data_IF_108514519396
#
_entry.id   IF_108514519396
#
_cell.length_a   1.000
_cell.length_b   1.000
_cell.length_c   1.000
_cell.angle_alpha   90.00
_cell.angle_beta   90.00
_cell.angle_gamma   90.00
#
_symmetry.space_group_name_H-M   'P 1'
#
loop_
_entity.id
_entity.type
_entity.pdbx_description
1 polymer ?
#
# COMPACT_ATOMS: atom_id res chain seq x y z
N UNK A 1 5.22 -4.73 20.28
CA UNK A 1 4.16 -5.51 19.72
C UNK A 1 3.61 -3.87 18.72
N UNK A 2 3.54 -3.28 17.92
CA UNK A 2 3.25 -1.96 16.98
C UNK A 2 1.76 -2.35 16.77
N UNK A 3 1.02 -1.05 17.40
CA UNK A 3 -0.91 -1.15 17.01
C UNK A 3 -0.77 -0.69 15.92
N UNK A 4 -1.25 -1.17 15.01
CA UNK A 4 -1.74 -0.88 13.86
C UNK A 4 -2.87 0.00 13.87
N UNK A 5 -3.60 0.15 14.51
CA UNK A 5 -4.89 0.83 14.48
C UNK A 5 -5.02 2.12 14.87
N UNK A 6 -4.02 2.91 14.21
CA UNK A 6 -4.76 4.47 14.12
C UNK A 6 -4.68 5.05 12.62
N UNK A 7 -6.20 4.81 12.12
CA UNK A 7 -6.81 6.27 11.06
C UNK A 7 -6.45 6.25 10.04
N UNK A 8 -6.21 5.71 9.04
CA UNK A 8 -6.24 5.76 7.70
C UNK A 8 -7.95 6.05 7.82
N UNK A 9 -8.35 7.52 7.95
CA UNK A 9 -9.69 7.68 7.56
C UNK A 9 -9.49 7.72 6.04
N UNK A 10 -10.35 7.02 5.44
CA UNK A 10 -10.55 6.96 4.29
C UNK A 10 -12.24 7.30 4.12
N UNK A 11 -11.90 8.82 3.66
CA UNK A 11 -13.37 9.13 3.39
C UNK A 11 -14.45 8.11 2.45
N UNK A 12 -14.91 7.17 3.03
CA UNK A 12 -15.81 6.27 2.33
C UNK A 12 -17.08 7.34 1.65
N UNK A 13 -17.15 7.23 0.48
CA UNK A 13 -18.52 8.02 0.33
C UNK A 13 -20.01 7.52 1.17
N UNK A 14 -20.64 8.46 1.51
CA UNK A 14 -21.92 8.12 2.66
C UNK A 14 -21.98 6.51 3.06
N UNK A 15 -21.85 6.55 4.52
CA UNK A 15 -22.49 5.19 4.87
C UNK A 15 -23.47 4.71 4.68
N UNK A 16 -23.96 4.23 3.95
CA UNK A 16 -24.92 3.22 3.75
C UNK A 16 -25.12 2.30 4.50
N UNK A 17 -26.25 1.99 5.36
CA UNK A 17 -26.38 0.66 5.91
C UNK A 17 -26.57 -0.67 5.48
N UNK A 18 -24.61 -0.73 4.95
CA UNK A 18 -24.32 -2.23 4.09
C UNK A 18 -22.84 -2.73 4.49
N UNK A 19 -23.15 -3.93 4.74
CA UNK A 19 -21.57 -4.59 5.20
C UNK A 19 -21.10 -4.45 3.96
N UNK A 20 -19.49 -4.12 3.78
CA UNK A 20 -18.69 -4.28 2.65
C UNK A 20 -17.92 -5.85 2.46
N UNK A 21 -17.77 -6.24 2.03
CA UNK A 21 -17.13 -7.64 1.32
C UNK A 21 -16.09 -7.80 0.26
N UNK A 22 -15.42 -9.04 0.25
CA UNK A 22 -14.29 -9.39 -0.93
C UNK A 22 -13.70 -7.95 -1.09
N UNK A 23 -13.19 -7.16 -0.73
CA UNK A 23 -12.38 -6.20 -0.28
C UNK A 23 -11.12 -6.64 -0.68
N UNK A 24 -10.68 -6.53 -1.86
CA UNK A 24 -9.17 -6.62 -2.75
C UNK A 24 -8.54 -5.55 -2.90
N UNK A 25 -7.09 -5.46 -2.51
CA UNK A 25 -6.06 -4.34 -3.02
C UNK A 25 -5.20 -4.92 -4.05
N UNK A 26 -5.64 -3.88 -5.58
CA UNK A 26 -4.32 -4.18 -6.99
C UNK A 26 -3.63 -2.78 -6.68
N UNK A 27 -2.10 -3.36 -7.04
CA UNK A 27 -1.09 -2.41 -7.29
C UNK A 27 -1.68 -2.07 -8.93
N UNK A 28 -1.59 -1.20 -9.04
CA UNK A 28 -2.09 -0.43 -10.52
C UNK A 28 -0.34 -0.18 -11.17
N UNK A 29 0.12 -1.02 -12.25
CA UNK A 29 0.94 -0.66 -12.91
C UNK A 29 2.42 -1.50 -12.24
N UNK A 30 3.45 -1.12 -12.44
CA UNK A 30 4.73 -1.31 -11.84
C UNK A 30 5.41 -0.21 -11.24
N UNK A 31 5.03 0.15 -9.78
CA UNK A 31 5.91 0.94 -9.30
C UNK A 31 6.94 0.94 -9.24
N UNK A 32 7.95 0.16 -9.46
CA UNK A 32 9.59 0.04 -9.38
C UNK A 32 9.90 0.78 -11.24
N UNK A 33 9.21 1.37 -11.69
CA UNK A 33 9.48 1.83 -12.94
C UNK A 33 10.13 3.49 -12.51
N UNK A 34 9.66 4.02 -11.44
CA UNK A 34 9.33 5.04 -11.30
C UNK A 34 10.57 5.39 -9.62
N UNK A 35 10.76 4.36 -9.40
CA UNK A 35 11.74 4.39 -8.13
C UNK A 35 12.83 4.30 -8.34
N UNK A 36 14.00 5.73 -7.31
CA UNK A 36 15.07 5.61 -6.99
C UNK A 36 15.54 4.99 -6.01
N UNK A 37 16.91 4.78 -6.10
CA UNK A 37 17.61 3.78 -5.46
C UNK A 37 19.03 4.32 -5.20
N UNK A 38 19.20 4.72 -4.00
CA UNK A 38 20.48 5.03 -3.23
C UNK A 38 21.28 3.99 -2.23
N UNK A 39 22.34 4.16 -1.92
CA UNK A 39 23.13 3.28 -1.16
C UNK A 39 23.54 4.16 -0.26
N UNK A 40 23.79 3.51 1.07
CA UNK A 40 24.72 4.01 2.19
C UNK A 40 25.72 3.06 2.45
N UNK A 41 26.85 3.38 2.11
CA UNK A 41 28.02 2.80 2.70
C UNK A 41 28.54 2.56 3.54
N UNK A 42 27.87 3.45 4.49
CA UNK A 42 28.11 3.37 6.13
C UNK A 42 27.57 2.43 6.72
N UNK A 43 26.31 2.07 6.93
CA UNK A 43 25.44 1.10 7.34
C UNK A 43 25.27 0.03 6.31
N UNK A 44 25.53 0.28 5.07
CA UNK A 44 25.11 -1.14 4.05
C UNK A 44 23.32 -0.98 3.70
N UNK A 45 23.21 -0.13 3.63
CA UNK A 45 21.50 -0.35 3.57
C UNK A 45 21.11 0.14 2.41
N UNK A 46 20.33 -0.94 1.43
CA UNK A 46 20.27 0.15 0.00
C UNK A 46 18.66 0.35 0.25
N UNK A 47 18.28 2.13 -0.06
CA UNK A 47 17.36 2.92 0.37
C UNK A 47 16.63 3.04 -1.24
N UNK A 48 15.23 2.21 -1.39
CA UNK A 48 14.48 2.46 -2.27
C UNK A 48 12.90 3.62 -2.16
N UNK A 49 13.26 4.43 -3.14
CA UNK A 49 12.12 5.31 -2.82
C UNK A 49 11.28 5.56 -4.35
N UNK A 50 10.23 5.46 -4.35
CA UNK A 50 8.69 5.57 -5.28
C UNK A 50 7.81 5.91 -4.55
N UNK A 51 6.87 5.78 -5.77
CA UNK A 51 5.14 6.09 -5.64
C UNK A 51 4.99 4.98 -6.00
N UNK A 52 3.17 4.85 -5.32
CA UNK A 52 2.80 3.74 -6.25
C UNK A 52 1.28 4.06 -6.16
N UNK A 53 0.62 3.53 -6.97
CA UNK A 53 -1.33 3.51 -6.90
C UNK A 53 -2.07 2.13 -7.21
N UNK A 54 -2.62 1.93 -6.12
CA UNK A 54 -3.73 0.97 -6.04
C UNK A 54 -4.81 1.08 -6.01
N UNK A 55 -5.61 0.06 -6.56
CA UNK A 55 -7.28 0.08 -6.39
C UNK A 55 -7.37 -0.58 -5.60
N UNK A 56 -8.58 -0.50 -4.84
CA UNK A 56 -9.29 -0.44 -3.83
C UNK A 56 -10.97 -1.58 -4.34
N UNK A 57 -10.80 -2.75 -5.16
CA UNK A 57 -12.13 -3.33 -4.65
C UNK A 57 -12.89 -4.25 -4.06
N UNK A 58 -13.72 -3.85 -3.99
CA UNK A 58 -14.70 -4.40 -2.99
C UNK A 58 -16.45 -4.47 -3.25
N UNK A 59 -17.05 -5.49 -2.80
CA UNK A 59 -18.37 -5.65 -2.54
C UNK A 59 -19.38 -4.72 -1.45
N UNK A 60 -20.13 -3.57 -1.92
CA UNK A 60 -21.05 -3.21 -0.87
C UNK A 60 -22.69 -3.62 -0.67
N UNK A 61 -23.28 -4.29 -0.03
CA UNK A 61 -24.77 -4.72 0.15
C UNK A 61 -25.50 -3.50 0.44
N UNK A 62 -26.11 -3.35 -0.81
CA UNK A 62 -27.44 -2.16 -0.42
C UNK A 62 -28.65 -2.90 -0.74
N UNK A 63 -30.03 -2.92 -0.02
CA UNK A 63 -30.72 -3.47 0.09
C UNK A 63 -31.16 -4.93 -0.47
N UNK A 64 -30.07 -5.76 -0.06
CA UNK A 64 -29.94 -7.32 0.39
C UNK A 64 -29.15 -7.48 -1.06
N UNK A 65 -28.71 -6.81 -1.85
CA UNK A 65 -28.06 -7.28 -3.45
C UNK A 65 -26.28 -6.58 -3.01
N UNK A 66 -25.52 -7.30 -3.82
CA UNK A 66 -24.07 -6.63 -3.83
C UNK A 66 -23.91 -5.61 -5.12
N UNK A 67 -23.14 -4.78 -4.58
CA UNK A 67 -22.65 -3.78 -6.01
C UNK A 67 -21.66 -3.27 -5.36
N UNK A 68 -20.63 -4.23 -6.90
CA UNK A 68 -19.13 -3.81 -7.05
C UNK A 68 -18.83 -2.20 -6.87
N UNK A 69 -18.01 -2.05 -6.34
CA UNK A 69 -17.25 -0.47 -6.02
C UNK A 69 -15.81 -1.01 -6.41
N UNK A 70 -15.16 0.52 -6.77
CA UNK A 70 -13.67 0.48 -6.74
C UNK A 70 -13.03 2.19 -6.07
N UNK A 71 -12.15 1.76 -5.45
CA UNK A 71 -11.39 3.29 -4.94
C UNK A 71 -9.76 3.39 -5.33
N UNK A 72 -9.67 4.29 -5.38
CA UNK A 72 -8.10 4.55 -5.88
C UNK A 72 -7.38 4.98 -4.86
N UNK A 73 -6.07 4.40 -4.16
CA UNK A 73 -5.41 5.17 -3.49
C UNK A 73 -4.20 5.17 -3.95
N UNK A 74 -3.23 6.62 -3.69
CA UNK A 74 -1.72 6.66 -4.28
C UNK A 74 -0.78 7.05 -3.29
N UNK A 75 -0.08 7.39 -2.94
CA UNK A 75 1.18 7.69 -1.98
C UNK A 75 2.56 7.32 -2.48
N UNK A 76 3.62 7.86 -1.50
CA UNK A 76 4.92 7.38 -1.89
C UNK A 76 5.30 6.68 -0.94
N UNK A 77 6.26 5.86 -0.86
CA UNK A 77 7.19 4.40 -0.37
C UNK A 77 8.53 4.76 -0.35
N UNK A 78 8.66 4.05 0.95
CA UNK A 78 10.35 3.88 0.91
C UNK A 78 10.46 2.80 1.77
N UNK A 79 11.42 1.64 1.23
CA UNK A 79 11.73 0.49 1.50
C UNK A 79 13.57 0.50 1.50
N UNK A 80 13.90 0.14 2.98
CA UNK A 80 15.34 0.16 3.31
C UNK A 80 15.62 -1.74 3.17
N UNK A 81 16.47 -1.34 2.08
CA UNK A 81 16.89 -3.02 1.71
C UNK A 81 18.27 -3.35 2.45
N UNK A 82 18.53 -4.52 3.15
CA UNK A 82 19.83 -5.25 3.14
C UNK A 82 20.41 -6.55 2.33
N UNK A 83 21.73 -6.36 1.65
CA UNK A 83 21.96 -7.61 1.06
C UNK A 83 22.72 -8.53 2.01
N UNK A 84 22.03 -9.95 1.87
CA UNK A 84 22.33 -10.53 3.05
C UNK A 84 23.09 -11.64 2.07
N UNK A 85 23.55 -11.42 1.12
CA UNK A 85 24.82 -11.96 0.53
C UNK A 85 24.33 -13.17 -0.94
N UNK A 86 23.17 -13.49 -0.31
CA UNK A 86 21.87 -14.28 -1.41
C UNK A 86 20.63 -13.49 -2.10
N UNK A 87 20.02 -12.57 -1.47
CA UNK A 87 18.93 -11.51 -1.52
C UNK A 87 18.98 -10.40 -1.06
N UNK A 88 18.40 -9.58 -1.75
CA UNK A 88 17.56 -8.48 -0.89
C UNK A 88 16.81 -8.51 -0.15
N UNK A 89 16.33 -8.45 0.76
CA UNK A 89 15.85 -8.32 2.40
C UNK A 89 15.49 -7.26 2.94
N UNK A 90 14.27 -6.92 2.73
CA UNK A 90 13.70 -5.78 3.53
C UNK A 90 13.63 -5.76 5.09
N UNK A 91 14.56 -4.08 5.43
CA UNK A 91 14.82 -4.13 6.64
C UNK A 91 13.34 -3.24 7.32
N UNK A 92 12.81 -2.33 6.25
CA UNK A 92 11.63 -1.69 6.77
C UNK A 92 10.78 -1.73 5.16
N UNK A 93 9.97 -0.96 5.09
CA UNK A 93 8.76 -0.62 4.36
C UNK A 93 7.87 0.13 5.03
N UNK A 94 7.95 1.51 4.38
CA UNK A 94 7.15 2.63 5.42
C UNK A 94 6.61 3.49 3.90
N UNK A 95 5.23 4.17 4.42
CA UNK A 95 4.50 4.99 3.24
C UNK A 95 5.70 6.32 3.78
N UNK A 96 5.89 6.74 2.20
CA UNK A 96 6.52 8.11 2.66
C UNK A 96 5.42 9.33 2.50
N UNK A 97 5.60 10.06 3.32
CA UNK A 97 4.70 11.44 3.84
C UNK A 97 5.11 12.34 3.09
#
# INVERSE_FOLDING_TARGET
MADFNRRAQFHLPERHPGSTKNIQWHLSGDPSTATTVSFDGATGIIQAAGDFTMTLDYDQRLVGKDHPQHAKASGGFQADLFWDWTKLVPVTISRRI
#
